data_IF_238629166761
#
_entry.id   IF_238629166761
#
_cell.length_a   1.000
_cell.length_b   1.000
_cell.length_c   1.000
_cell.angle_alpha   90.00
_cell.angle_beta   90.00
_cell.angle_gamma   90.00
#
_symmetry.space_group_name_H-M   'P 1'
#
loop_
_entity.id
_entity.type
_entity.pdbx_description
1 polymer ?
#
# COMPACT_ATOMS: atom_id res chain seq x y z
N UNK A 1 -31.80 -10.67 29.28
CA UNK A 1 -31.92 -9.47 28.91
C UNK A 1 -30.57 -8.94 28.36
N UNK A 2 -30.21 -8.83 26.69
CA UNK A 2 -28.89 -8.30 26.41
C UNK A 2 -28.53 -6.97 26.97
N UNK A 3 -27.40 -6.87 27.93
CA UNK A 3 -27.04 -5.27 28.12
C UNK A 3 -26.81 -4.53 26.67
N UNK A 4 -27.70 -3.47 26.68
CA UNK A 4 -27.33 -2.48 25.29
C UNK A 4 -26.07 -1.50 25.84
N UNK A 5 -25.37 -1.66 24.63
CA UNK A 5 -24.02 -1.47 24.93
C UNK A 5 -24.14 0.16 24.51
N UNK A 6 -23.56 1.05 25.25
CA UNK A 6 -23.72 2.70 24.48
C UNK A 6 -22.41 2.76 23.77
N UNK A 7 -22.66 3.96 23.02
CA UNK A 7 -21.59 4.60 22.47
C UNK A 7 -20.25 5.51 23.88
N UNK A 8 -19.12 5.29 23.32
CA UNK A 8 -18.03 6.18 24.26
C UNK A 8 -18.51 7.48 24.75
N UNK A 9 -18.50 7.69 25.89
CA UNK A 9 -19.13 8.90 27.17
C UNK A 9 -18.90 10.38 25.95
N UNK A 10 -19.71 10.76 25.99
CA UNK A 10 -19.75 11.67 24.78
C UNK A 10 -19.08 12.06 23.34
N UNK A 11 -19.09 10.74 22.98
CA UNK A 11 -19.85 10.55 20.98
C UNK A 11 -20.99 11.12 21.01
N UNK A 12 -20.98 11.64 19.82
CA UNK A 12 -22.64 12.00 18.95
C UNK A 12 -22.54 11.35 17.63
N UNK A 13 -23.44 11.10 17.13
CA UNK A 13 -23.47 10.32 15.91
C UNK A 13 -24.03 11.46 15.24
N UNK A 14 -22.87 11.51 14.10
CA UNK A 14 -22.95 13.08 12.87
C UNK A 14 -24.24 12.96 12.83
N UNK A 15 -25.36 14.27 12.98
CA UNK A 15 -26.45 14.76 11.85
C UNK A 15 -25.85 15.16 10.55
N UNK A 16 -26.69 15.45 9.60
CA UNK A 16 -26.82 15.41 7.68
C UNK A 16 -25.88 16.45 7.81
N UNK A 17 -26.46 17.47 8.99
CA UNK A 17 -25.21 18.81 8.68
C UNK A 17 -24.31 18.79 9.26
N UNK A 18 -23.28 17.98 9.74
CA UNK A 18 -21.84 17.58 10.41
C UNK A 18 -21.47 16.90 9.01
N UNK A 19 -22.61 15.42 8.83
CA UNK A 19 -21.82 15.37 7.34
C UNK A 19 -21.59 15.96 6.19
N UNK A 20 -22.08 16.88 5.64
CA UNK A 20 -22.17 17.81 4.79
C UNK A 20 -21.34 18.86 4.71
N UNK A 21 -21.02 19.19 6.32
CA UNK A 21 -19.81 20.19 6.63
C UNK A 21 -18.41 19.68 6.24
N UNK A 22 -18.80 18.27 6.96
CA UNK A 22 -17.23 17.68 6.58
C UNK A 22 -16.52 17.13 5.33
N UNK A 23 -17.91 16.77 4.45
CA UNK A 23 -17.53 16.39 3.16
C UNK A 23 -16.92 17.83 2.00
N UNK A 24 -17.22 18.99 2.42
CA UNK A 24 -16.90 20.40 2.67
C UNK A 24 -17.72 20.68 0.96
N UNK A 25 -17.81 21.86 0.58
CA UNK A 25 -18.65 21.95 -0.94
C UNK A 25 -18.31 21.78 -1.99
N UNK A 26 -16.80 21.29 -2.16
CA UNK A 26 -16.07 20.69 -3.24
C UNK A 26 -16.29 19.28 -3.72
N UNK A 27 -16.57 18.54 -2.77
CA UNK A 27 -16.85 16.79 -3.17
C UNK A 27 -18.14 16.55 -3.68
N UNK A 28 -18.13 16.50 -5.02
CA UNK A 28 -18.76 16.04 -6.17
C UNK A 28 -19.19 14.46 -5.72
N UNK A 29 -19.65 14.80 -4.52
CA UNK A 29 -19.68 12.99 -4.23
C UNK A 29 -21.73 12.40 -5.05
N UNK A 30 -21.48 11.64 -5.72
CA UNK A 30 -23.11 11.71 -6.17
C UNK A 30 -24.11 10.76 -5.29
N UNK A 31 -25.45 10.71 -5.12
CA UNK A 31 -26.09 10.84 -3.86
C UNK A 31 -26.25 9.29 -4.21
N UNK A 32 -25.91 8.79 -5.17
CA UNK A 32 -25.53 6.75 -5.13
C UNK A 32 -24.36 7.05 -4.09
N UNK A 33 -23.42 7.29 -4.24
CA UNK A 33 -22.30 6.81 -4.10
C UNK A 33 -22.54 7.41 -2.03
N UNK A 34 -23.11 8.81 -1.33
CA UNK A 34 -23.57 8.64 -0.24
C UNK A 34 -24.41 8.13 0.62
N UNK A 35 -25.60 7.72 -0.60
CA UNK A 35 -26.34 6.42 -0.14
C UNK A 35 -25.95 4.91 -0.27
N UNK A 36 -24.60 4.75 -0.38
CA UNK A 36 -24.26 3.47 -0.46
C UNK A 36 -23.79 2.54 1.31
N UNK A 37 -23.23 3.95 1.88
CA UNK A 37 -22.97 3.76 3.49
C UNK A 37 -23.86 3.71 4.50
N UNK A 38 -24.19 2.18 4.97
CA UNK A 38 -25.16 2.42 6.48
C UNK A 38 -24.58 3.81 7.51
N UNK A 39 -25.80 3.81 8.35
CA UNK A 39 -25.64 4.35 8.91
C UNK A 39 -24.97 3.80 10.35
N UNK A 40 -23.86 4.44 11.20
CA UNK A 40 -23.28 3.78 12.02
C UNK A 40 -23.98 3.06 13.34
N UNK A 41 -23.61 2.06 13.34
CA UNK A 41 -24.27 0.72 14.10
C UNK A 41 -24.19 1.33 15.80
N UNK A 42 -24.98 0.98 16.49
CA UNK A 42 -24.14 0.84 17.67
C UNK A 42 -23.61 -0.13 17.97
N UNK A 43 -22.93 0.08 18.91
CA UNK A 43 -22.21 -0.67 19.68
C UNK A 43 -22.34 -2.31 20.40
N UNK A 44 -22.00 -3.33 19.63
CA UNK A 44 -22.93 -4.91 20.48
C UNK A 44 -21.92 -4.95 21.49
N UNK A 45 -20.99 -5.14 21.72
CA UNK A 45 -20.13 -5.36 22.88
C UNK A 45 -19.31 -4.34 23.83
N UNK A 46 -18.57 -4.05 24.97
CA UNK A 46 -18.23 -3.93 25.40
C UNK A 46 -16.45 -3.91 24.92
N UNK A 47 -16.24 -4.33 24.07
CA UNK A 47 -15.00 -4.18 23.64
C UNK A 47 -15.21 -3.96 22.33
N UNK A 48 -16.05 -3.38 21.82
CA UNK A 48 -16.04 -2.56 20.60
C UNK A 48 -15.60 -1.34 20.49
N UNK A 49 -15.25 -0.62 19.63
CA UNK A 49 -13.98 0.29 19.00
C UNK A 49 -15.01 1.55 19.93
N UNK A 50 -16.38 1.43 19.45
CA UNK A 50 -17.55 2.79 19.13
C UNK A 50 -17.89 3.33 20.66
N UNK A 51 -17.78 1.91 21.54
CA UNK A 51 -17.87 2.10 23.24
C UNK A 51 -16.82 2.43 24.21
N UNK A 52 -15.18 2.19 23.37
CA UNK A 52 -14.29 2.79 24.10
C UNK A 52 -13.56 3.59 23.70
N UNK A 53 -13.03 4.14 22.48
CA UNK A 53 -12.65 5.12 22.04
C UNK A 53 -13.01 6.27 21.38
N UNK A 54 -13.23 7.61 22.24
CA UNK A 54 -13.98 8.84 21.32
C UNK A 54 -12.87 9.74 20.79
N UNK A 55 -12.71 8.91 19.54
CA UNK A 55 -11.76 9.81 18.02
C UNK A 55 -12.62 11.07 17.73
N UNK A 56 -11.48 12.03 17.22
CA UNK A 56 -12.26 13.17 16.69
C UNK A 56 -12.61 12.85 15.41
N UNK A 57 -13.48 13.64 14.86
CA UNK A 57 -14.20 13.49 13.85
C UNK A 57 -12.56 14.52 12.64
N UNK A 58 -12.77 14.06 11.47
CA UNK A 58 -11.80 15.00 10.77
C UNK A 58 -12.90 15.34 9.42
N UNK A 59 -12.62 16.54 8.74
CA UNK A 59 -13.04 16.87 7.37
C UNK A 59 -12.41 16.77 6.58
N UNK A 60 -12.70 17.12 5.05
CA UNK A 60 -11.88 16.46 3.99
C UNK A 60 -11.23 17.11 3.88
N UNK A 61 -11.05 18.84 4.14
CA UNK A 61 -9.81 19.62 4.25
C UNK A 61 -8.98 19.22 5.19
N UNK A 62 -9.38 19.37 6.09
CA UNK A 62 -8.36 18.15 7.10
C UNK A 62 -7.26 17.11 6.54
N UNK A 63 -7.83 16.24 6.09
CA UNK A 63 -7.59 14.68 5.55
C UNK A 63 -6.74 15.42 4.02
N UNK A 64 -6.65 16.38 3.44
CA UNK A 64 -6.10 17.29 2.74
C UNK A 64 -4.52 17.66 2.99
N UNK A 65 -5.34 18.59 4.31
CA UNK A 65 -3.82 18.77 4.75
C UNK A 65 -3.08 18.47 5.65
N UNK A 66 -3.30 17.50 5.50
CA UNK A 66 -2.86 15.94 6.65
C UNK A 66 -2.11 15.02 5.37
N UNK A 67 -2.66 15.38 4.22
CA UNK A 67 -2.29 14.47 3.09
C UNK A 67 -1.91 15.51 2.08
N UNK A 68 -1.30 16.08 2.30
CA UNK A 68 -0.53 17.72 1.04
C UNK A 68 -0.13 17.22 -0.72
N UNK A 69 0.08 15.71 -0.15
CA UNK A 69 0.46 15.01 -1.82
C UNK A 69 -0.76 14.57 -2.29
N UNK A 70 -1.89 14.52 -2.02
CA UNK A 70 -3.35 14.42 -2.71
C UNK A 70 -3.65 15.91 -2.90
N UNK A 71 -3.35 16.75 -2.76
CA UNK A 71 -4.15 17.77 -3.38
C UNK A 71 -2.69 18.64 -4.20
N UNK A 72 -1.48 17.68 -5.03
CA UNK A 72 -1.07 18.23 -6.12
C UNK A 72 -1.03 17.80 -7.30
N UNK A 73 -2.07 18.50 -8.03
CA UNK A 73 -2.52 18.24 -9.17
C UNK A 73 -1.03 18.88 -10.19
N UNK A 74 -0.33 19.79 -9.57
CA UNK A 74 0.82 20.20 -10.20
C UNK A 74 2.08 18.55 -9.95
N UNK A 75 1.85 17.95 -9.82
CA UNK A 75 3.08 17.14 -9.88
C UNK A 75 3.08 16.34 -10.81
N UNK A 76 4.14 16.45 -11.85
CA UNK A 76 4.70 15.42 -12.95
C UNK A 76 4.57 14.51 -12.55
N UNK A 77 4.84 13.65 -11.69
CA UNK A 77 4.30 12.51 -10.96
C UNK A 77 2.84 11.79 -10.55
N UNK A 78 2.40 11.28 -11.41
CA UNK A 78 0.99 10.81 -11.87
C UNK A 78 0.78 9.40 -11.09
N UNK A 79 1.73 8.48 -11.09
CA UNK A 79 1.70 7.08 -11.58
C UNK A 79 2.50 6.13 -9.97
N UNK A 80 1.47 5.93 -9.39
CA UNK A 80 2.41 4.28 -8.30
C UNK A 80 2.85 3.51 -9.17
N UNK A 81 4.14 3.13 -8.96
CA UNK A 81 4.23 2.29 -9.77
C UNK A 81 4.23 0.68 -8.88
N UNK A 82 4.27 -0.16 -9.58
CA UNK A 82 4.23 -2.07 -8.50
C UNK A 82 4.94 -2.63 -9.84
N UNK A 83 6.35 -3.16 -8.99
CA UNK A 83 6.98 -4.62 -9.73
C UNK A 83 6.92 -5.60 -9.11
N UNK A 84 7.18 -6.64 -9.21
CA UNK A 84 7.25 -7.97 -8.84
C UNK A 84 8.59 -8.18 -8.56
N UNK A 85 9.36 -8.55 -7.66
CA UNK A 85 10.35 -8.95 -7.31
C UNK A 85 10.46 -10.56 -7.18
N UNK A 86 9.85 -11.53 -8.20
CA UNK A 86 9.77 -12.49 -8.04
C UNK A 86 9.28 -13.36 -8.86
N UNK A 87 9.60 -14.72 -9.41
CA UNK A 87 8.98 -15.62 -10.40
C UNK A 87 8.33 -16.91 -9.14
N UNK A 88 8.64 -16.52 -8.15
CA UNK A 88 7.61 -17.76 -7.10
C UNK A 88 6.18 -17.63 -7.63
N UNK A 89 5.61 -19.24 -7.92
CA UNK A 89 4.39 -20.08 -8.48
C UNK A 89 3.38 -19.18 -7.28
N UNK A 90 3.70 -18.85 -5.76
CA UNK A 90 2.68 -18.27 -4.55
C UNK A 90 2.42 -16.95 -4.88
N UNK A 91 3.03 -16.29 -5.74
CA UNK A 91 2.51 -14.57 -6.28
C UNK A 91 1.71 -14.86 -7.38
N UNK A 92 1.10 -16.05 -7.82
CA UNK A 92 -0.11 -16.57 -8.36
C UNK A 92 -1.34 -16.43 -8.02
N UNK A 93 -0.75 -16.73 -6.51
CA UNK A 93 -2.19 -16.34 -4.80
C UNK A 93 -2.51 -14.98 -4.89
N UNK A 94 -1.42 -14.44 -5.17
CA UNK A 94 -1.28 -12.95 -4.98
C UNK A 94 -2.24 -12.05 -6.23
N UNK A 95 -3.38 -12.12 -6.09
CA UNK A 95 -3.94 -11.72 -7.34
C UNK A 95 -3.60 -10.00 -7.29
N UNK A 96 -2.91 -9.78 -8.14
CA UNK A 96 -1.79 -8.49 -8.14
C UNK A 96 -3.46 -7.30 -8.80
N UNK A 97 -4.02 -7.55 -10.15
CA UNK A 97 -5.40 -6.79 -10.07
C UNK A 97 -6.08 -5.79 -8.90
N UNK A 98 -6.66 -7.27 -7.79
CA UNK A 98 -7.17 -6.39 -6.67
C UNK A 98 -6.09 -5.48 -5.82
N UNK A 99 -4.83 -5.39 -5.76
CA UNK A 99 -3.96 -5.11 -5.47
C UNK A 99 -3.87 -3.59 -5.66
N UNK A 100 -3.53 -3.71 -6.76
CA UNK A 100 -3.84 -2.58 -8.24
C UNK A 100 -5.46 -2.09 -7.51
N UNK A 101 -6.50 -2.24 -8.28
CA UNK A 101 -7.58 -1.43 -7.56
C UNK A 101 -7.76 -1.04 -6.13
N UNK A 102 -7.56 -2.21 -5.12
CA UNK A 102 -6.84 -1.22 -3.81
C UNK A 102 -6.41 0.01 -3.76
N UNK A 103 -4.86 -0.58 -4.14
CA UNK A 103 -3.91 0.81 -4.29
C UNK A 103 -4.43 2.11 -4.96
N UNK A 104 -4.75 2.06 -6.03
CA UNK A 104 -5.78 3.16 -6.71
C UNK A 104 -6.81 3.82 -5.77
N UNK A 105 -7.67 3.05 -5.35
CA UNK A 105 -8.59 3.49 -5.11
C UNK A 105 -8.70 4.46 -3.63
N UNK A 106 -6.96 3.71 -2.85
CA UNK A 106 -7.07 4.50 -1.23
C UNK A 106 -6.28 5.42 -1.42
N UNK A 107 -4.88 5.85 -2.63
CA UNK A 107 -4.37 6.71 -2.66
C UNK A 107 -4.80 7.41 -3.81
N UNK A 108 -6.14 7.24 -4.62
CA UNK A 108 -6.46 8.41 -5.59
C UNK A 108 -5.77 8.19 -6.84
N UNK A 109 -4.46 7.47 -6.95
CA UNK A 109 -3.72 7.83 -7.86
C UNK A 109 -3.42 6.60 -8.76
N UNK A 110 -3.26 6.50 -10.03
CA UNK A 110 -3.24 5.92 -10.98
C UNK A 110 -2.05 4.89 -10.72
N UNK A 111 -2.40 3.99 -10.48
CA UNK A 111 -1.30 2.49 -10.38
C UNK A 111 -0.74 1.27 -11.64
N UNK A 112 0.06 1.89 -12.15
CA UNK A 112 0.68 0.77 -13.08
C UNK A 112 1.97 -0.55 -12.58
N UNK A 113 1.80 -1.30 -13.44
CA UNK A 113 2.81 -2.37 -13.29
C UNK A 113 4.24 -1.93 -14.49
N UNK A 114 5.00 -2.22 -13.57
CA UNK A 114 6.36 -2.14 -14.25
C UNK A 114 7.20 -3.04 -14.28
N UNK A 115 7.73 -4.82 -15.05
CA UNK A 115 8.11 -5.77 -15.08
C UNK A 115 9.34 -5.34 -15.42
N UNK A 116 10.11 -4.98 -14.02
CA UNK A 116 11.54 -4.64 -14.03
C UNK A 116 12.39 -5.43 -13.66
N UNK A 117 11.41 -6.84 -13.02
CA UNK A 117 12.80 -8.16 -13.08
C UNK A 117 11.95 -9.21 -13.30
N UNK A 118 13.09 -9.69 -14.56
CA UNK A 118 12.29 -11.21 -15.25
C UNK A 118 12.74 -12.44 -14.71
N UNK A 119 13.29 -12.36 -13.64
CA UNK A 119 13.71 -13.59 -12.69
C UNK A 119 14.44 -13.63 -11.66
N UNK A 120 14.36 -13.91 -10.45
CA UNK A 120 14.82 -13.82 -9.32
C UNK A 120 15.14 -15.63 -8.81
N UNK A 121 16.60 -15.97 -8.58
CA UNK A 121 17.00 -17.41 -8.64
C UNK A 121 18.16 -17.17 -7.22
N UNK A 122 17.94 -18.48 -6.32
CA UNK A 122 19.14 -18.57 -5.86
C UNK A 122 20.17 -19.59 -6.13
N UNK A 123 20.78 -19.28 -6.07
CA UNK A 123 22.63 -19.51 -6.05
C UNK A 123 22.70 -20.36 -5.16
N UNK A 124 22.59 -21.67 -5.00
CA UNK A 124 23.30 -22.48 -3.31
C UNK A 124 24.53 -22.47 -3.69
N UNK A 125 25.42 -22.54 -4.72
CA UNK A 125 26.75 -23.01 -4.32
C UNK A 125 27.59 -21.37 -3.96
N UNK A 126 27.14 -20.38 -4.72
CA UNK A 126 27.24 -18.80 -3.92
C UNK A 126 26.45 -18.51 -2.68
N UNK A 127 25.61 -19.31 -2.21
CA UNK A 127 24.74 -18.89 -1.31
C UNK A 127 24.27 -17.45 -1.41
N UNK A 128 23.40 -17.05 -2.81
CA UNK A 128 23.00 -16.05 -2.96
C UNK A 128 22.20 -15.64 -3.69
N UNK A 129 20.97 -14.56 -3.75
CA UNK A 129 20.66 -14.41 -4.46
C UNK A 129 20.91 -13.44 -5.65
N UNK A 130 19.94 -13.97 -7.22
CA UNK A 130 20.53 -13.48 -8.42
C UNK A 130 19.25 -13.26 -8.84
N UNK A 131 18.88 -11.73 -9.44
CA UNK A 131 18.21 -11.44 -9.82
C UNK A 131 18.18 -10.97 -11.62
N UNK A 132 17.49 -10.73 -12.09
CA UNK A 132 17.63 -10.52 -13.64
C UNK A 132 16.10 -9.34 -13.93
N UNK A 133 17.35 -8.05 -14.59
CA UNK A 133 16.46 -6.87 -14.57
C UNK A 133 16.57 -6.47 -15.96
N UNK A 134 15.51 -6.20 -16.61
CA UNK A 134 15.32 -5.70 -18.32
C UNK A 134 15.75 -4.56 -18.39
N UNK A 135 16.78 -3.69 -19.22
CA UNK A 135 16.83 -2.84 -19.60
C UNK A 135 16.14 -2.11 -20.56
N UNK A 136 15.97 -0.82 -20.56
CA UNK A 136 15.10 -0.15 -21.47
C UNK A 136 15.78 -0.33 -23.38
N UNK A 137 16.78 -1.26 -23.50
CA UNK A 137 16.83 -1.51 -24.63
C UNK A 137 16.85 -2.99 -25.00
N UNK A 138 15.58 -3.79 -23.54
CA UNK A 138 15.69 -5.05 -23.44
C UNK A 138 16.46 -5.52 -23.38
N UNK A 139 17.92 -5.38 -23.19
CA UNK A 139 19.04 -6.04 -22.88
C UNK A 139 18.69 -6.37 -21.32
N UNK A 140 19.08 -7.56 -20.90
CA UNK A 140 18.89 -8.56 -19.85
C UNK A 140 19.97 -7.99 -18.96
N UNK A 141 20.66 -7.97 -17.78
CA UNK A 141 21.53 -7.99 -16.87
C UNK A 141 21.41 -8.38 -15.46
N UNK A 142 22.03 -9.85 -14.92
CA UNK A 142 22.42 -10.25 -13.88
C UNK A 142 22.79 -9.39 -12.53
N UNK A 143 22.55 -9.10 -11.42
CA UNK A 143 22.82 -8.89 -10.55
C UNK A 143 22.73 -9.22 -9.37
N UNK A 144 23.95 -9.75 -8.60
CA UNK A 144 23.98 -10.75 -7.26
C UNK A 144 23.43 -9.89 -6.26
N UNK A 145 22.36 -10.33 -5.30
CA UNK A 145 22.18 -9.23 -4.73
C UNK A 145 22.91 -10.19 -3.17
N UNK A 146 23.27 -9.19 -1.86
CA UNK A 146 23.71 -9.33 -0.90
C UNK A 146 22.90 -10.28 -0.36
N UNK A 147 23.24 -11.10 0.37
CA UNK A 147 22.35 -12.19 0.97
C UNK A 147 22.56 -12.51 2.70
N UNK A 148 21.90 -12.85 3.51
CA UNK A 148 22.03 -13.51 4.68
C UNK A 148 21.45 -15.05 4.75
N UNK A 149 22.52 -15.83 4.78
CA UNK A 149 21.81 -17.53 4.84
C UNK A 149 22.37 -18.01 6.60
N UNK A 150 21.51 -18.35 7.07
CA UNK A 150 21.63 -19.31 8.27
C UNK A 150 21.65 -20.82 7.57
N UNK A 151 22.95 -21.35 7.62
CA UNK A 151 23.10 -23.04 7.57
C UNK A 151 22.13 -23.99 8.23
N UNK A 152 21.71 -23.43 9.64
CA UNK A 152 20.72 -24.30 10.51
C UNK A 152 19.67 -24.46 10.25
N UNK A 153 18.85 -23.16 9.73
CA UNK A 153 17.25 -23.30 9.43
C UNK A 153 17.04 -23.40 7.90
N UNK A 154 18.01 -23.09 7.41
CA UNK A 154 18.49 -23.13 5.89
C UNK A 154 17.99 -21.64 5.17
N UNK A 155 17.31 -21.07 5.93
CA UNK A 155 16.38 -19.70 5.56
C UNK A 155 17.54 -18.86 5.20
N UNK A 156 17.49 -17.82 3.85
CA UNK A 156 17.92 -17.09 3.18
C UNK A 156 17.22 -15.30 3.06
N UNK A 157 17.78 -14.37 3.52
CA UNK A 157 17.09 -13.13 4.09
C UNK A 157 17.79 -12.38 2.63
N UNK A 158 17.37 -11.69 1.59
CA UNK A 158 17.54 -10.68 1.30
C UNK A 158 18.20 -9.15 1.53
N UNK A 159 19.11 -8.56 1.24
CA UNK A 159 19.46 -7.07 1.52
C UNK A 159 18.85 -6.33 0.75
N UNK A 160 17.66 -5.69 1.76
CA UNK A 160 17.17 -4.75 1.23
C UNK A 160 17.90 -3.52 0.54
N UNK A 161 18.83 -2.91 0.73
CA UNK A 161 19.62 -1.76 0.31
C UNK A 161 19.77 -1.83 -1.29
N UNK A 162 20.45 -3.38 -1.27
CA UNK A 162 20.51 -3.93 -2.42
C UNK A 162 19.49 -3.57 -3.65
N UNK A 163 17.52 -4.14 -3.53
CA UNK A 163 16.84 -4.19 -3.89
C UNK A 163 16.68 -2.75 -4.40
N UNK A 164 16.31 -2.16 -3.25
CA UNK A 164 16.38 -0.20 -3.25
C UNK A 164 17.42 0.50 -3.78
N UNK A 165 18.33 0.17 -3.95
CA UNK A 165 19.27 0.95 -5.21
C UNK A 165 19.13 0.55 -6.50
N UNK A 166 18.89 -0.97 -6.83
CA UNK A 166 18.13 -0.83 -8.15
C UNK A 166 16.68 -0.19 -8.20
N UNK A 167 15.98 -0.26 -7.21
CA UNK A 167 14.22 0.25 -8.10
C UNK A 167 14.72 1.81 -8.02
N UNK A 168 15.46 2.76 -7.12
CA UNK A 168 16.21 3.98 -7.45
C UNK A 168 16.47 4.24 -8.69
N UNK A 169 17.37 3.90 -9.16
CA UNK A 169 17.67 3.68 -10.70
C UNK A 169 16.85 3.45 -12.09
N UNK A 170 15.98 2.94 -11.70
CA UNK A 170 14.47 2.39 -12.39
C UNK A 170 13.29 3.07 -12.26
N UNK A 171 13.38 4.09 -11.22
CA UNK A 171 12.07 4.84 -11.18
C UNK A 171 11.54 5.82 -12.40
N UNK A 172 10.97 5.59 -13.00
CA UNK A 172 10.05 6.32 -14.32
C UNK A 172 9.94 7.87 -13.70
N UNK A 173 10.05 8.86 -14.32
CA UNK A 173 10.05 10.34 -14.34
C UNK A 173 8.80 10.63 -14.19
N UNK A 174 7.48 9.63 -14.55
CA UNK A 174 5.75 10.23 -13.74
C UNK A 174 5.86 10.03 -12.52
N UNK A 175 7.16 9.12 -12.17
CA UNK A 175 6.08 7.83 -10.81
C UNK A 175 6.61 8.84 -9.45
N UNK A 176 5.10 8.97 -8.54
CA UNK A 176 5.33 9.58 -7.47
C UNK A 176 5.97 8.15 -6.68
N UNK A 177 6.04 7.26 -6.66
CA UNK A 177 6.54 5.79 -6.22
C UNK A 177 6.83 4.76 -6.79
N UNK A 178 8.00 4.16 -6.77
CA UNK A 178 7.80 2.87 -7.14
C UNK A 178 8.06 1.54 -6.36
N UNK A 179 7.30 0.79 -6.18
CA UNK A 179 7.72 -0.87 -4.99
C UNK A 179 7.72 -1.87 -5.08
N UNK A 180 8.98 -2.02 -5.02
CA UNK A 180 8.77 -3.55 -5.18
C UNK A 180 8.03 -4.53 -4.66
N UNK A 181 7.34 -5.57 -5.19
CA UNK A 181 6.63 -6.68 -4.13
C UNK A 181 7.55 -8.25 -4.17
N UNK A 182 7.32 -8.44 -3.10
CA UNK A 182 8.25 -10.32 -2.80
C UNK A 182 7.67 -10.64 -2.05
N UNK A 183 7.81 -12.23 -2.04
CA UNK A 183 7.57 -13.37 -1.04
C UNK A 183 8.71 -13.81 0.07
N UNK A 184 9.74 -12.99 -0.22
CA UNK A 184 11.31 -13.22 0.17
C UNK A 184 11.72 -12.53 1.19
N UNK A 185 12.18 -12.93 2.23
CA UNK A 185 12.49 -12.26 3.47
C UNK A 185 13.72 -11.19 3.45
N UNK A 186 13.39 -9.81 3.72
CA UNK A 186 14.32 -9.11 4.07
C UNK A 186 15.13 -8.92 4.93
N UNK A 187 16.37 -8.68 4.85
CA UNK A 187 17.14 -8.37 6.29
C UNK A 187 17.51 -6.55 5.88
N UNK A 188 17.70 -6.20 6.94
CA UNK A 188 18.65 -4.53 6.70
C UNK A 188 20.03 -4.91 6.19
N UNK A 189 20.43 -3.64 5.95
CA UNK A 189 22.02 -3.70 5.13
C UNK A 189 22.73 -3.02 6.58
N UNK A 190 23.91 -3.77 6.96
CA UNK A 190 24.71 -3.55 7.75
C UNK A 190 25.80 -2.71 6.97
#
# INVERSE_FOLDING_TARGET
MSKKISFVRGFRIPKQEDIDAALGHNASFSNEFKNSFDSLPTPTSDQDWLANYKEKGQTYTKFLDECPYLDDDSSLQKYIYLTLLDNDDRLSLLNINHLIDYTQRFFQTEVKLLPLFTNINWNKSKRTWICTTKSRNDSTKEITLRTRYDPTSEHSQICVDNVLNLLKRSVPHDARCLVAITLHDFKRGS
#
